data_IF_693670459254
#
_entry.id   IF_693670459254
#
_cell.length_a   1.000
_cell.length_b   1.000
_cell.length_c   1.000
_cell.angle_alpha   90.00
_cell.angle_beta   90.00
_cell.angle_gamma   90.00
#
_symmetry.space_group_name_H-M   'P 1'
#
loop_
_entity.id
_entity.type
_entity.pdbx_description
1 polymer ?
#
# COMPACT_ATOMS: atom_id res chain seq x y z
N UNK A 1 -16.71 -11.83 15.44
CA UNK A 1 -16.01 -11.15 14.34
C UNK A 1 -16.94 -10.02 14.22
N UNK A 2 -16.21 -8.75 14.52
CA UNK A 2 -16.52 -7.15 13.56
C UNK A 2 -16.07 -6.76 12.58
N UNK A 3 -17.02 -6.18 11.73
CA UNK A 3 -16.57 -5.43 10.82
C UNK A 3 -16.46 -3.68 11.14
N UNK A 4 -15.13 -3.15 10.64
CA UNK A 4 -14.93 -1.78 11.04
C UNK A 4 -14.57 -0.86 9.85
N UNK A 5 -15.24 0.09 9.76
CA UNK A 5 -15.13 1.29 9.07
C UNK A 5 -14.66 2.34 9.64
N UNK A 6 -13.43 2.94 9.06
CA UNK A 6 -12.90 3.56 10.15
C UNK A 6 -12.65 5.07 9.04
N UNK A 7 -13.29 6.18 9.51
CA UNK A 7 -13.06 7.54 8.15
C UNK A 7 -11.87 8.26 9.55
N UNK A 8 -10.98 8.16 8.64
CA UNK A 8 -9.37 9.27 9.52
C UNK A 8 -8.08 9.02 8.65
N UNK A 9 -7.35 9.94 8.55
CA UNK A 9 -5.85 9.41 7.87
C UNK A 9 -5.81 8.11 8.27
N UNK A 10 -5.40 7.20 7.08
CA UNK A 10 -4.71 5.86 6.84
C UNK A 10 -3.27 5.63 7.93
N UNK A 11 -2.66 6.59 7.81
CA UNK A 11 -1.51 6.16 8.73
C UNK A 11 -1.93 6.18 10.44
N UNK A 12 -2.81 7.22 11.00
CA UNK A 12 -3.30 7.49 11.81
C UNK A 12 -4.21 6.22 12.01
N UNK A 13 -5.07 5.81 11.42
CA UNK A 13 -6.08 4.80 11.58
C UNK A 13 -5.00 3.05 12.26
N UNK A 14 -4.03 2.75 10.81
CA UNK A 14 -3.04 2.46 11.06
C UNK A 14 -2.58 1.72 12.45
N UNK A 15 -1.82 3.33 13.30
CA UNK A 15 -1.39 3.01 14.10
C UNK A 15 -2.12 3.18 15.38
N UNK A 16 -3.33 3.64 15.29
CA UNK A 16 -4.28 3.12 16.55
C UNK A 16 -5.05 1.41 16.73
N UNK A 17 -4.87 0.59 15.38
CA UNK A 17 -5.30 -0.83 14.62
C UNK A 17 -4.41 -1.05 15.68
N UNK A 18 -2.74 -0.87 16.00
CA UNK A 18 -1.48 -1.91 16.30
C UNK A 18 -2.16 -2.53 18.03
N UNK A 19 -2.43 -1.69 18.44
CA UNK A 19 -3.38 -1.94 19.45
C UNK A 19 -3.64 -2.98 20.11
N UNK A 20 -4.58 -3.54 19.01
CA UNK A 20 -5.19 -4.88 18.85
C UNK A 20 -5.23 -5.82 17.69
N UNK A 21 -4.51 -5.31 16.88
CA UNK A 21 -4.70 -6.02 15.83
C UNK A 21 -3.27 -6.43 15.10
N UNK A 22 -1.77 -6.03 16.44
CA UNK A 22 -0.76 -6.18 15.55
C UNK A 22 -0.10 -7.80 15.34
N UNK A 23 0.18 -7.88 13.94
CA UNK A 23 0.28 -9.48 13.89
C UNK A 23 -0.76 -10.54 13.45
N UNK A 24 -1.83 -9.69 13.05
CA UNK A 24 -3.37 -10.65 13.12
C UNK A 24 -3.77 -10.49 11.77
N UNK A 25 -3.66 -9.35 11.12
CA UNK A 25 -3.88 -9.13 9.46
C UNK A 25 -3.47 -10.33 8.78
N UNK A 26 -4.34 -11.04 7.59
CA UNK A 26 -3.96 -12.10 6.95
C UNK A 26 -3.95 -11.48 5.51
N UNK A 27 -4.77 -10.55 5.54
CA UNK A 27 -5.02 -10.24 4.01
C UNK A 27 -5.01 -8.61 4.22
N UNK A 28 -4.13 -7.78 3.24
CA UNK A 28 -4.28 -6.64 3.30
C UNK A 28 -3.91 -6.28 1.50
N UNK A 29 -5.29 -5.79 0.90
CA UNK A 29 -5.32 -5.47 -0.66
C UNK A 29 -5.07 -3.60 0.02
N UNK A 30 -4.23 -2.96 -1.06
CA UNK A 30 -3.82 -1.96 -0.44
C UNK A 30 -3.79 -1.33 -1.98
N UNK A 31 -4.49 0.38 -2.30
CA UNK A 31 -4.38 0.74 -3.93
C UNK A 31 -3.76 2.62 -3.30
N UNK A 32 -2.35 2.61 -3.19
CA UNK A 32 -1.53 3.92 -3.07
C UNK A 32 -2.05 4.75 -4.14
N UNK A 33 -1.47 5.99 -4.26
CA UNK A 33 -1.40 7.10 -5.06
C UNK A 33 -0.47 6.72 -6.23
N UNK A 34 -1.00 6.48 -7.73
CA UNK A 34 0.34 6.21 -8.47
C UNK A 34 0.93 7.07 -8.95
N UNK A 35 0.76 8.78 -8.36
CA UNK A 35 1.45 9.49 -8.82
C UNK A 35 1.34 9.99 -10.32
N UNK A 36 0.82 9.95 -10.64
CA UNK A 36 0.19 9.86 -12.28
C UNK A 36 0.01 11.82 -12.39
N UNK A 37 0.06 11.95 -13.77
CA UNK A 37 0.01 13.36 -13.93
C UNK A 37 -1.93 13.65 -14.25
N UNK A 38 -2.35 12.41 -13.94
CA UNK A 38 -4.05 12.66 -14.47
C UNK A 38 -4.54 12.82 -13.19
N UNK A 39 -5.03 13.92 -13.40
CA UNK A 39 -5.79 14.32 -11.84
C UNK A 39 -7.30 14.79 -12.19
N UNK A 40 -7.87 13.56 -11.10
CA UNK A 40 -9.71 12.68 -10.88
C UNK A 40 -10.04 14.17 -9.68
N UNK A 41 -11.09 14.31 -9.87
CA UNK A 41 -12.01 15.40 -9.09
C UNK A 41 -12.20 14.81 -7.78
N UNK A 42 -11.34 15.33 -6.49
CA UNK A 42 -11.29 15.29 -4.81
C UNK A 42 -10.04 13.84 -5.27
N UNK A 43 -9.78 13.30 -5.85
CA UNK A 43 -8.49 12.50 -5.40
C UNK A 43 -6.94 12.73 -5.79
N UNK A 44 -6.07 13.46 -4.99
CA UNK A 44 -4.72 13.86 -5.72
C UNK A 44 -4.14 12.25 -5.66
N UNK A 45 -3.63 12.14 -7.00
CA UNK A 45 -2.94 10.94 -7.35
C UNK A 45 -1.65 11.45 -8.12
N UNK A 46 -1.06 12.86 -7.94
CA UNK A 46 -0.26 13.07 -8.44
C UNK A 46 0.40 14.58 -7.18
N UNK A 47 2.10 14.81 -7.85
CA UNK A 47 2.38 15.74 -6.39
C UNK A 47 3.19 15.11 -5.47
N UNK A 48 3.37 13.99 -5.59
CA UNK A 48 4.63 13.28 -4.46
C UNK A 48 6.15 13.16 -5.62
N UNK A 49 6.21 14.07 -6.40
CA UNK A 49 7.56 13.62 -7.19
C UNK A 49 9.02 13.49 -6.49
N UNK A 50 8.89 14.14 -5.30
CA UNK A 50 10.11 14.34 -4.79
C UNK A 50 9.49 13.54 -3.14
N UNK A 51 8.53 13.22 -3.01
CA UNK A 51 7.84 12.51 -1.63
C UNK A 51 7.21 11.63 -1.40
N UNK A 52 6.98 10.48 -2.76
CA UNK A 52 5.81 10.13 -2.60
C UNK A 52 6.69 8.15 -1.92
N UNK A 53 7.80 8.61 -1.58
CA UNK A 53 8.49 7.29 -0.77
C UNK A 53 8.52 7.63 0.38
N UNK A 54 8.39 9.07 1.17
CA UNK A 54 8.18 9.37 2.46
C UNK A 54 7.26 8.83 2.51
N UNK A 55 5.71 9.23 1.93
CA UNK A 55 4.77 9.50 1.98
C UNK A 55 4.57 7.85 2.45
N UNK A 56 4.59 6.89 1.67
CA UNK A 56 4.32 5.61 1.67
C UNK A 56 4.96 4.78 2.83
N UNK A 57 6.57 5.07 2.87
CA UNK A 57 7.10 4.66 3.79
C UNK A 57 6.71 4.02 5.39
N UNK A 58 6.29 5.40 5.80
CA UNK A 58 5.44 4.89 7.20
C UNK A 58 4.11 4.06 6.75
N UNK A 59 3.77 4.62 5.96
CA UNK A 59 2.26 3.55 5.62
C UNK A 59 2.60 1.77 5.64
N UNK A 60 3.85 1.75 4.77
CA UNK A 60 3.57 0.23 4.62
C UNK A 60 4.59 -0.17 5.95
N UNK A 61 5.35 0.23 6.67
CA UNK A 61 6.17 -0.58 7.94
C UNK A 61 4.84 -0.62 8.92
N UNK A 62 3.71 0.17 8.89
CA UNK A 62 2.80 0.27 10.16
C UNK A 62 2.56 -1.44 9.29
N UNK A 63 1.91 -0.90 8.28
CA UNK A 63 1.11 -2.33 7.62
C UNK A 63 1.85 -3.57 7.81
N UNK A 64 3.59 -4.02 7.58
CA UNK A 64 3.68 -4.81 8.05
C UNK A 64 4.02 -5.43 9.49
N UNK A 65 3.81 -4.37 10.23
CA UNK A 65 3.69 -4.73 11.64
C UNK A 65 1.93 -5.44 11.66
N UNK A 66 0.85 -4.87 11.18
CA UNK A 66 -0.72 -5.55 10.90
C UNK A 66 -0.57 -6.82 10.75
N UNK A 67 0.68 -6.75 9.47
CA UNK A 67 0.14 -8.45 9.01
C UNK A 67 0.69 -9.93 9.67
N UNK A 68 0.07 -10.81 9.70
CA UNK A 68 0.45 -11.94 10.33
C UNK A 68 1.51 -12.47 9.79
N UNK A 69 2.10 -13.48 10.86
CA UNK A 69 3.42 -14.20 9.82
C UNK A 69 2.88 -14.60 8.64
N UNK A 70 1.79 -15.08 8.15
CA UNK A 70 1.17 -15.95 7.48
C UNK A 70 0.66 -15.09 6.43
N UNK A 71 0.77 -13.76 6.94
CA UNK A 71 -0.48 -12.85 6.33
C UNK A 71 0.35 -12.55 4.69
N UNK A 72 -0.86 -11.56 3.67
CA UNK A 72 -0.35 -11.49 2.47
C UNK A 72 -0.77 -10.22 2.27
N UNK A 73 0.18 -9.11 1.66
CA UNK A 73 -0.31 -7.66 1.37
C UNK A 73 -0.21 -7.73 -0.60
N UNK A 74 -1.56 -7.60 -0.88
CA UNK A 74 -1.43 -7.04 -2.76
C UNK A 74 -1.45 -5.64 -2.42
N UNK A 75 -0.18 -4.88 -3.15
CA UNK A 75 -0.43 -3.74 -3.83
C UNK A 75 -0.87 -3.24 -5.05
N UNK A 76 -1.91 -2.34 -5.25
CA UNK A 76 -2.13 -2.37 -6.97
C UNK A 76 -1.31 -0.86 -7.07
N UNK A 77 -0.54 -1.08 -8.11
CA UNK A 77 0.34 0.26 -8.62
C UNK A 77 0.43 0.44 -9.84
N UNK A 78 0.55 1.38 -10.90
CA UNK A 78 1.26 1.22 -12.40
C UNK A 78 2.36 1.86 -12.13
N UNK A 79 2.96 1.80 -13.74
CA UNK A 79 4.26 1.76 -13.76
C UNK A 79 5.27 3.57 -13.71
N UNK A 80 4.04 4.07 -13.24
CA UNK A 80 5.21 5.27 -12.57
C UNK A 80 5.99 5.27 -11.30
N UNK A 81 5.92 4.50 -10.45
CA UNK A 81 5.87 4.71 -9.00
C UNK A 81 6.51 2.99 -8.48
N UNK A 82 6.43 2.20 -9.66
CA UNK A 82 6.56 0.72 -9.43
C UNK A 82 8.28 0.24 -8.93
N UNK A 83 9.45 0.81 -9.67
CA UNK A 83 10.29 0.62 -8.98
C UNK A 83 10.65 1.04 -7.60
N UNK A 84 10.37 2.71 -7.38
CA UNK A 84 10.04 3.11 -6.12
C UNK A 84 9.59 1.85 -5.00
N UNK A 85 8.67 1.49 -5.39
CA UNK A 85 7.47 0.67 -4.43
C UNK A 85 8.30 -0.54 -3.89
N UNK A 86 9.15 -1.12 -5.51
CA UNK A 86 9.85 -2.20 -5.43
C UNK A 86 10.95 -1.86 -3.97
N UNK A 87 11.64 -1.36 -4.25
CA UNK A 87 12.59 -0.76 -3.69
C UNK A 87 12.32 -0.89 -2.17
N UNK A 88 11.51 -0.11 -2.25
CA UNK A 88 10.76 0.34 -0.68
C UNK A 88 10.53 -0.81 0.22
N UNK A 89 9.53 -1.92 -0.71
CA UNK A 89 9.02 -3.48 0.02
C UNK A 89 10.50 -4.06 0.23
N UNK A 90 11.12 -4.41 -1.00
CA UNK A 90 12.53 -5.29 -0.85
C UNK A 90 13.42 -4.92 0.77
N UNK A 91 13.31 -3.20 0.97
CA UNK A 91 14.15 -3.04 2.29
C UNK A 91 13.50 -3.58 3.51
N UNK A 92 11.62 -3.36 3.38
CA UNK A 92 10.59 -3.52 4.85
C UNK A 92 10.14 -4.98 4.56
N UNK A 93 9.79 -5.77 3.67
CA UNK A 93 9.32 -7.46 3.48
C UNK A 93 10.43 -8.05 3.67
N UNK A 94 11.38 -7.71 2.62
CA UNK A 94 12.57 -8.59 2.23
C UNK A 94 12.43 -8.80 0.48
N UNK A 95 13.40 -8.67 -0.32
CA UNK A 95 13.73 -9.48 -1.49
C UNK A 95 12.65 -10.24 -1.89
N UNK A 96 13.54 -11.52 -0.81
CA UNK A 96 12.77 -13.03 -1.00
C UNK A 96 11.00 -13.06 -1.20
N UNK A 97 9.96 -12.18 -0.47
CA UNK A 97 8.90 -12.22 -0.17
C UNK A 97 8.15 -11.58 -1.03
N UNK A 98 9.14 -10.92 -2.14
CA UNK A 98 8.33 -10.09 -3.52
C UNK A 98 7.83 -10.65 -4.33
N UNK A 99 6.58 -10.87 -4.84
CA UNK A 99 6.33 -11.50 -6.16
C UNK A 99 5.71 -9.98 -7.44
N UNK A 100 5.57 -9.88 -8.31
CA UNK A 100 5.24 -9.23 -9.22
C UNK A 100 4.62 -9.53 -10.15
N UNK A 101 3.67 -9.21 -10.36
CA UNK A 101 2.27 -9.78 -11.27
C UNK A 101 1.70 -9.07 -11.83
N UNK A 102 1.98 -8.83 -13.58
CA UNK A 102 1.82 -8.13 -14.85
C UNK A 102 -0.08 -8.04 -14.91
N UNK A 103 -0.79 -7.42 -14.92
CA UNK A 103 -2.14 -7.46 -15.20
C UNK A 103 -2.55 -7.35 -16.66
N UNK A 104 -2.98 -8.10 -17.38
CA UNK A 104 -3.13 -7.78 -18.93
C UNK A 104 -4.66 -7.55 -18.80
N UNK A 105 -4.93 -6.55 -19.40
CA UNK A 105 -5.95 -5.73 -19.55
C UNK A 105 -6.42 -5.87 -21.13
N UNK A 106 -7.53 -6.24 -20.34
CA UNK A 106 -8.60 -6.85 -21.74
C UNK A 106 -9.12 -5.79 -22.62
N UNK A 107 -8.94 -5.05 -23.56
CA UNK A 107 -9.93 -4.17 -23.91
C UNK A 107 -10.63 -4.07 -24.34
N UNK A 108 -12.04 -4.10 -24.37
CA UNK A 108 -13.32 -4.42 -24.13
C UNK A 108 -13.82 -3.86 -25.63
N UNK A 109 -13.05 -2.76 -26.34
CA UNK A 109 -13.10 -1.96 -26.90
C UNK A 109 -13.64 -0.03 -25.97
#
# INVERSE_FOLDING_TARGET
MRNLIIENDNLIAMNELLTEYEGKIDVMPIDPPYNTDISHIGYKDSGYTDGWVEFMRPRLEVAYRLLSPTGVMFIHIDECEFSNLWMLCSGIFGEQNLLSMIWKKTNPL
#
